data_IF_131090485457
#
_entry.id   IF_131090485457
#
_cell.length_a   1.000
_cell.length_b   1.000
_cell.length_c   1.000
_cell.angle_alpha   90.00
_cell.angle_beta   90.00
_cell.angle_gamma   90.00
#
_symmetry.space_group_name_H-M   'P 1'
#
loop_
_entity.id
_entity.type
_entity.pdbx_description
1 polymer ?
#
# COMPACT_ATOMS: atom_id res chain seq x y z
N UNK A 1 35.26 21.82 52.12
CA UNK A 1 35.14 21.86 50.66
C UNK A 1 35.37 20.55 50.20
N UNK A 2 34.17 20.26 49.85
CA UNK A 2 33.93 19.16 48.94
C UNK A 2 34.43 18.83 47.57
N UNK A 3 35.03 18.00 46.86
CA UNK A 3 35.65 18.23 45.72
C UNK A 3 34.65 18.04 44.69
N UNK A 4 34.48 19.15 43.34
CA UNK A 4 33.30 19.15 42.84
C UNK A 4 32.97 17.92 41.78
N UNK A 5 31.58 17.90 41.34
CA UNK A 5 31.92 16.53 40.60
C UNK A 5 32.46 16.63 38.86
N UNK A 6 32.90 14.85 38.90
CA UNK A 6 34.05 15.00 37.05
C UNK A 6 33.33 15.37 36.18
N UNK A 7 34.20 16.02 35.03
CA UNK A 7 33.47 16.72 33.73
C UNK A 7 32.80 15.28 33.19
N UNK A 8 31.90 15.41 32.23
CA UNK A 8 31.29 14.71 31.35
C UNK A 8 32.19 14.41 30.10
N UNK A 9 32.58 12.79 29.79
CA UNK A 9 33.58 12.44 28.86
C UNK A 9 32.91 13.15 27.40
N UNK A 10 34.06 13.70 26.50
CA UNK A 10 33.71 14.15 25.36
C UNK A 10 32.87 13.44 24.05
N UNK A 11 32.12 13.87 23.76
CA UNK A 11 31.23 13.01 22.69
C UNK A 11 31.66 12.78 21.76
N UNK A 12 31.68 11.25 21.23
CA UNK A 12 32.46 11.07 19.71
C UNK A 12 31.85 11.71 18.58
N UNK A 13 32.69 11.65 17.65
CA UNK A 13 33.13 12.48 16.14
C UNK A 13 31.98 12.26 15.56
N UNK A 14 31.31 13.20 15.64
CA UNK A 14 29.77 12.60 14.61
C UNK A 14 30.29 12.17 13.13
N UNK A 15 30.30 10.67 12.81
CA UNK A 15 30.61 9.91 11.65
C UNK A 15 29.47 10.43 10.97
N UNK A 16 30.04 11.46 10.14
CA UNK A 16 28.78 11.64 8.74
C UNK A 16 29.31 10.84 7.49
N UNK A 17 29.50 10.06 7.78
CA UNK A 17 28.85 9.20 6.60
C UNK A 17 27.46 8.93 6.53
N UNK A 18 26.34 9.86 6.13
CA UNK A 18 25.29 10.49 5.74
C UNK A 18 25.42 10.17 4.30
N UNK A 19 25.75 9.17 3.65
CA UNK A 19 25.36 8.66 2.55
C UNK A 19 23.93 8.92 2.28
N UNK A 20 23.52 10.08 1.66
CA UNK A 20 21.73 10.41 1.38
C UNK A 20 21.56 9.40 0.53
N UNK A 21 20.47 8.91 0.62
CA UNK A 21 19.61 7.39 0.14
C UNK A 21 20.01 8.60 -1.29
N UNK A 22 20.56 8.08 -2.46
CA UNK A 22 20.04 9.03 -4.01
C UNK A 22 18.32 8.82 -4.10
N UNK A 23 17.83 10.06 -4.27
CA UNK A 23 16.69 9.39 -4.77
C UNK A 23 16.47 8.37 -5.82
N UNK A 24 15.89 7.56 -5.66
CA UNK A 24 15.90 6.66 -7.30
C UNK A 24 14.65 7.51 -7.90
N UNK A 25 14.99 7.11 -8.90
CA UNK A 25 13.96 8.12 -9.96
C UNK A 25 12.63 7.01 -10.17
N UNK A 26 11.78 7.89 -9.83
CA UNK A 26 10.44 7.57 -9.85
C UNK A 26 9.85 6.13 -10.87
N UNK A 27 10.34 5.04 -10.50
CA UNK A 27 9.70 4.40 -11.35
C UNK A 27 8.54 3.92 -11.96
N UNK A 28 8.29 4.57 -12.92
CA UNK A 28 7.43 4.25 -13.75
C UNK A 28 6.83 2.81 -14.57
N UNK A 29 5.93 2.43 -13.98
CA UNK A 29 5.55 1.25 -14.36
C UNK A 29 6.23 0.51 -15.59
N UNK A 30 6.95 -0.24 -15.72
CA UNK A 30 7.42 -0.92 -17.33
C UNK A 30 6.15 -0.79 -18.44
N UNK A 31 6.54 -0.10 -19.09
CA UNK A 31 5.45 -0.67 -20.14
C UNK A 31 5.72 -2.00 -20.87
N UNK A 32 4.92 -2.90 -20.12
CA UNK A 32 4.39 -4.11 -20.14
C UNK A 32 3.99 -4.85 -20.89
N UNK A 33 4.46 -5.38 -22.63
CA UNK A 33 3.33 -5.71 -23.35
C UNK A 33 3.19 -7.27 -22.95
N UNK A 34 1.94 -7.01 -22.61
CA UNK A 34 1.52 -8.56 -21.95
C UNK A 34 1.17 -9.70 -23.11
N UNK A 35 1.27 -8.79 -24.37
CA UNK A 35 1.13 -10.05 -25.45
C UNK A 35 2.68 -10.89 -25.81
N UNK A 36 3.68 -9.67 -25.65
CA UNK A 36 5.30 -10.79 -25.56
C UNK A 36 5.24 -11.55 -23.87
N UNK A 37 4.26 -10.98 -23.22
CA UNK A 37 4.68 -11.74 -21.88
C UNK A 37 3.43 -13.11 -21.77
N UNK A 38 2.57 -12.52 -22.60
CA UNK A 38 1.61 -14.16 -22.72
C UNK A 38 2.35 -15.21 -24.16
N UNK A 39 3.26 -14.52 -24.46
CA UNK A 39 4.07 -15.71 -25.21
C UNK A 39 5.09 -16.12 -24.75
N UNK A 40 5.61 -15.43 -23.48
CA UNK A 40 6.69 -16.00 -22.58
C UNK A 40 5.97 -16.67 -22.44
N UNK A 41 5.16 -16.76 -21.54
CA UNK A 41 4.81 -17.91 -20.35
C UNK A 41 4.43 -19.35 -20.81
N UNK A 42 5.58 -20.10 -20.38
CA UNK A 42 5.79 -21.89 -20.44
C UNK A 42 5.11 -22.44 -19.20
N UNK A 43 4.59 -21.67 -18.16
CA UNK A 43 4.42 -22.65 -17.21
C UNK A 43 2.63 -22.50 -17.47
N UNK A 44 2.03 -23.65 -17.00
CA UNK A 44 0.71 -23.74 -17.18
C UNK A 44 -0.55 -23.01 -16.28
N UNK A 45 0.50 -22.25 -15.11
CA UNK A 45 -0.43 -21.60 -13.93
C UNK A 45 0.01 -20.10 -14.75
N UNK A 46 0.89 -19.52 -15.04
CA UNK A 46 1.14 -18.24 -16.29
C UNK A 46 0.18 -18.46 -17.22
N UNK A 47 0.27 -19.02 -18.11
CA UNK A 47 -0.67 -18.84 -18.74
C UNK A 47 -2.22 -18.66 -18.11
N UNK A 48 -2.18 -19.69 -17.60
CA UNK A 48 -3.85 -19.48 -16.59
C UNK A 48 -4.21 -17.54 -16.39
N UNK A 49 -3.05 -17.30 -15.65
CA UNK A 49 -2.96 -16.07 -15.46
C UNK A 49 -2.79 -14.83 -16.14
N UNK A 50 -2.04 -15.47 -17.61
CA UNK A 50 -2.34 -14.33 -18.94
C UNK A 50 -3.50 -14.47 -19.92
N UNK A 51 -4.22 -15.45 -19.41
CA UNK A 51 -5.72 -15.85 -20.31
C UNK A 51 -7.05 -15.03 -18.86
N UNK A 52 -6.73 -14.92 -17.77
CA UNK A 52 -7.01 -14.25 -17.39
C UNK A 52 -7.30 -12.88 -16.66
N UNK A 53 -6.32 -12.13 -16.93
CA UNK A 53 -5.91 -10.78 -17.64
C UNK A 53 -6.83 -10.47 -18.89
N UNK A 54 -6.29 -11.09 -19.76
CA UNK A 54 -6.82 -11.15 -20.86
C UNK A 54 -8.46 -10.85 -20.94
N UNK A 55 -8.98 -11.80 -20.25
CA UNK A 55 -10.05 -11.70 -19.85
C UNK A 55 -11.00 -10.72 -18.99
N UNK A 56 -10.39 -10.14 -18.19
CA UNK A 56 -10.60 -8.88 -17.55
C UNK A 56 -10.19 -7.85 -18.21
N UNK A 57 -9.54 -7.94 -19.38
CA UNK A 57 -9.43 -6.58 -19.90
C UNK A 57 -10.30 -6.42 -21.42
N UNK A 58 -10.84 -7.77 -21.96
CA UNK A 58 -11.78 -8.05 -22.71
C UNK A 58 -13.09 -8.32 -22.33
N UNK A 59 -13.27 -8.03 -20.84
CA UNK A 59 -14.52 -8.39 -20.33
C UNK A 59 -15.48 -6.79 -20.73
N UNK A 60 -16.58 -7.38 -21.39
CA UNK A 60 -17.83 -6.64 -21.25
C UNK A 60 -18.46 -5.33 -20.27
N UNK A 61 -18.32 -4.40 -20.30
CA UNK A 61 -18.77 -3.45 -18.99
C UNK A 61 -20.05 -3.39 -19.45
N UNK A 62 -20.56 -3.67 -20.87
CA UNK A 62 -21.59 -2.55 -21.20
C UNK A 62 -23.22 -4.12 -20.69
N UNK A 63 -23.24 -3.95 -19.64
CA UNK A 63 -24.54 -5.37 -19.29
C UNK A 63 -25.19 -4.09 -18.37
N UNK A 64 -26.72 -4.24 -18.89
CA UNK A 64 -27.60 -2.70 -18.83
C UNK A 64 -27.99 -3.59 -17.39
N UNK A 65 -27.77 -4.08 -16.73
CA UNK A 65 -28.06 -4.57 -14.91
C UNK A 65 -26.93 -3.84 -14.77
N UNK A 66 -25.80 -3.89 -14.74
CA UNK A 66 -24.40 -2.97 -14.29
C UNK A 66 -24.59 -1.66 -14.52
N UNK A 67 -25.62 -0.99 -13.51
CA UNK A 67 -25.01 0.50 -13.37
C UNK A 67 -23.38 0.92 -13.99
N UNK A 68 -23.23 0.59 -14.66
CA UNK A 68 -21.67 1.36 -14.51
C UNK A 68 -21.35 2.49 -15.36
N UNK A 69 -21.55 3.71 -14.79
CA UNK A 69 -21.25 4.74 -15.46
C UNK A 69 -19.88 5.10 -17.04
N UNK A 70 -20.12 5.29 -17.45
CA UNK A 70 -18.78 5.44 -18.60
C UNK A 70 -17.44 5.85 -17.94
N UNK A 71 -17.51 6.60 -16.73
CA UNK A 71 -16.48 7.49 -16.23
C UNK A 71 -15.68 5.81 -15.19
N UNK A 72 -16.87 5.11 -14.61
CA UNK A 72 -16.47 4.07 -13.61
C UNK A 72 -15.84 2.96 -14.57
N UNK A 73 -16.17 2.95 -15.95
CA UNK A 73 -15.73 1.86 -16.85
C UNK A 73 -14.34 2.25 -16.66
N UNK A 74 -14.17 3.95 -17.60
CA UNK A 74 -12.72 4.28 -17.95
C UNK A 74 -11.71 4.31 -16.84
N UNK A 75 -12.50 4.13 -15.72
CA UNK A 75 -11.43 4.61 -14.13
C UNK A 75 -10.90 2.69 -13.89
N UNK A 76 -12.22 1.92 -14.49
CA UNK A 76 -11.68 0.60 -13.79
C UNK A 76 -10.68 -0.18 -15.44
N UNK A 77 -10.82 0.39 -16.32
CA UNK A 77 -9.67 0.13 -17.65
C UNK A 77 -8.27 1.21 -17.62
N UNK A 78 -8.38 2.18 -16.46
CA UNK A 78 -7.51 2.96 -16.50
C UNK A 78 -7.21 3.50 -14.97
N UNK A 79 -6.72 2.14 -14.24
CA UNK A 79 -6.31 2.17 -12.73
C UNK A 79 -5.52 3.66 -12.35
N UNK A 80 -6.10 4.28 -11.24
CA UNK A 80 -5.39 5.25 -11.01
C UNK A 80 -3.56 5.17 -11.15
N UNK A 81 -2.94 5.70 -12.09
CA UNK A 81 -1.37 5.63 -12.28
C UNK A 81 -0.74 6.92 -11.18
N UNK A 82 -1.62 7.51 -10.51
CA UNK A 82 -0.35 7.68 -9.57
C UNK A 82 -0.04 7.56 -8.49
N UNK A 83 1.36 7.90 -8.47
CA UNK A 83 1.85 7.08 -7.36
C UNK A 83 1.41 7.59 -5.69
N UNK A 84 1.20 6.47 -5.08
CA UNK A 84 0.62 6.93 -3.76
C UNK A 84 1.96 7.53 -3.13
N UNK A 85 2.06 8.52 -2.18
CA UNK A 85 3.47 9.28 -1.80
C UNK A 85 3.34 8.35 -0.80
N UNK A 86 4.31 7.55 -0.62
CA UNK A 86 4.50 6.78 0.64
C UNK A 86 5.51 7.18 0.90
N UNK A 87 6.54 8.02 1.18
CA UNK A 87 7.26 8.43 1.29
C UNK A 87 7.34 8.49 3.65
N UNK A 88 6.34 8.77 3.93
CA UNK A 88 5.54 8.30 5.24
C UNK A 88 6.26 6.82 5.98
N UNK A 89 6.97 6.83 6.90
CA UNK A 89 7.26 5.47 7.03
C UNK A 89 6.21 4.98 8.04
N UNK A 90 5.45 5.77 8.92
CA UNK A 90 4.42 5.30 9.40
C UNK A 90 2.89 5.07 8.74
N UNK A 91 2.87 5.62 7.81
CA UNK A 91 2.06 5.57 6.66
C UNK A 91 1.95 4.04 6.25
N UNK A 92 3.03 3.86 5.35
CA UNK A 92 3.65 2.85 4.76
C UNK A 92 3.21 1.38 5.64
N UNK A 93 3.98 1.73 6.97
CA UNK A 93 4.00 0.47 8.25
C UNK A 93 2.67 0.18 7.90
N UNK A 94 1.76 1.49 8.71
CA UNK A 94 0.00 1.09 8.72
C UNK A 94 -0.66 0.41 7.63
N UNK A 95 -0.40 0.71 6.21
CA UNK A 95 -0.94 -0.01 5.28
C UNK A 95 -0.36 -1.36 5.20
N UNK A 96 1.15 -1.63 4.99
CA UNK A 96 1.15 -2.76 5.44
C UNK A 96 0.61 -4.14 5.94
N UNK A 97 1.29 -3.70 7.73
CA UNK A 97 -0.15 -4.35 8.30
C UNK A 97 -1.40 -4.58 8.35
N UNK A 98 -2.38 -3.33 7.63
CA UNK A 98 -3.76 -3.88 7.02
C UNK A 98 -3.57 -4.58 5.92
N UNK A 99 -3.00 -4.51 5.02
CA UNK A 99 -2.84 -5.99 3.76
C UNK A 99 -2.52 -7.08 3.83
N UNK A 100 -1.32 -6.95 4.80
CA UNK A 100 -0.70 -8.45 5.92
C UNK A 100 -1.98 -9.07 5.95
N UNK A 101 -2.38 -8.37 6.81
CA UNK A 101 -3.96 -8.85 8.23
C UNK A 101 -5.03 -8.58 6.98
N UNK A 102 -5.15 -9.17 5.99
CA UNK A 102 -6.56 -8.91 5.55
C UNK A 102 -7.69 -9.91 6.03
N UNK A 103 -7.41 -10.83 6.43
CA UNK A 103 -8.38 -11.75 7.03
C UNK A 103 -8.31 -11.67 8.55
N UNK A 104 -7.86 -10.28 8.96
CA UNK A 104 -7.40 -10.32 11.00
C UNK A 104 -8.47 -9.59 11.21
N UNK A 105 -9.04 -9.39 12.35
CA UNK A 105 -9.63 -8.36 13.24
C UNK A 105 -9.12 -7.35 13.10
N UNK A 106 -9.61 -5.91 13.47
CA UNK A 106 -9.31 -4.68 13.82
C UNK A 106 -8.29 -5.21 15.07
N UNK A 107 -8.79 -5.97 15.81
CA UNK A 107 -8.20 -6.27 17.49
C UNK A 107 -6.60 -6.97 17.28
N UNK A 108 -6.16 -7.28 16.13
CA UNK A 108 -5.26 -7.86 15.50
C UNK A 108 -4.37 -6.45 15.29
N UNK A 109 -5.05 -5.83 14.25
CA UNK A 109 -4.57 -4.70 13.92
C UNK A 109 -3.72 -3.72 15.13
N UNK A 110 -4.96 -3.40 15.61
CA UNK A 110 -4.34 -2.87 17.05
C UNK A 110 -3.15 -3.20 17.99
N UNK A 111 -3.09 -4.32 17.77
CA UNK A 111 -2.21 -4.85 18.71
C UNK A 111 -0.84 -5.24 18.35
N UNK A 112 -0.98 -5.04 16.57
CA UNK A 112 0.79 -5.00 16.01
C UNK A 112 0.90 -3.49 16.50
N UNK A 113 0.33 -2.42 15.65
CA UNK A 113 0.54 -0.86 16.03
C UNK A 113 1.32 -0.63 17.49
N UNK A 114 0.14 -1.11 18.51
CA UNK A 114 0.39 -0.79 19.83
C UNK A 114 2.32 -1.53 20.41
N UNK A 115 2.06 -2.78 19.77
CA UNK A 115 3.71 -3.17 19.65
C UNK A 115 4.73 -2.25 18.97
N UNK A 116 4.54 -1.91 18.08
CA UNK A 116 5.44 -1.42 17.49
C UNK A 116 6.05 -0.04 17.46
N UNK A 117 5.14 0.59 18.12
CA UNK A 117 5.03 1.74 19.07
C UNK A 117 5.60 1.82 20.72
N UNK A 118 5.31 0.76 21.49
CA UNK A 118 6.21 0.41 22.31
C UNK A 118 7.89 -0.08 22.35
N UNK A 119 8.21 -1.07 20.82
CA UNK A 119 9.17 -1.14 20.98
C UNK A 119 10.02 -0.72 20.03
N UNK A 120 9.61 0.76 19.32
CA UNK A 120 9.90 1.48 18.26
C UNK A 120 10.21 2.73 18.40
N UNK A 121 9.87 3.25 20.00
CA UNK A 121 9.91 4.86 20.57
C UNK A 121 10.29 5.64 20.06
N UNK A 122 11.58 5.47 19.15
CA UNK A 122 12.51 6.20 18.67
C UNK A 122 12.97 6.44 16.88
N UNK A 123 11.72 5.34 16.57
CA UNK A 123 11.81 5.52 14.76
C UNK A 123 11.37 6.09 14.35
N UNK A 124 11.21 6.51 13.34
CA UNK A 124 10.55 7.72 12.16
C UNK A 124 9.58 6.88 12.06
N UNK A 125 8.48 5.37 12.37
CA UNK A 125 7.52 4.88 11.99
C UNK A 125 6.40 5.18 12.89
N UNK A 126 7.10 6.12 14.07
CA UNK A 126 5.91 6.16 15.35
C UNK A 126 5.22 7.12 15.05
N UNK A 127 5.65 8.18 14.54
CA UNK A 127 4.84 9.64 14.51
C UNK A 127 3.50 9.64 13.76
N UNK A 128 3.69 8.86 12.50
CA UNK A 128 2.70 8.46 11.40
C UNK A 128 1.89 7.49 11.32
N UNK A 129 1.83 6.66 12.36
CA UNK A 129 1.38 5.23 12.53
C UNK A 129 0.12 5.65 12.71
N UNK A 130 -1.14 5.18 11.56
CA UNK A 130 -2.67 5.73 11.65
C UNK A 130 -3.54 4.53 12.71
N UNK A 131 -4.40 4.23 12.74
CA UNK A 131 -5.80 3.35 13.41
C UNK A 131 -6.10 2.86 12.10
N UNK A 132 -6.71 1.86 12.68
CA UNK A 132 -7.24 0.93 11.76
C UNK A 132 -8.16 1.02 11.03
N UNK A 133 -9.20 2.22 11.57
CA UNK A 133 -10.21 2.87 10.83
C UNK A 133 -9.63 3.91 9.92
N UNK A 134 -8.21 4.98 10.27
CA UNK A 134 -7.83 5.57 9.55
C UNK A 134 -6.87 5.13 8.38
N UNK A 135 -6.62 3.92 8.26
CA UNK A 135 -6.01 3.33 7.28
C UNK A 135 -6.68 3.02 6.32
N UNK A 136 -8.23 2.52 7.25
CA UNK A 136 -8.99 2.14 5.92
C UNK A 136 -9.89 3.05 5.28
N UNK A 137 -9.87 4.12 5.96
CA UNK A 137 -10.31 5.43 4.92
C UNK A 137 -9.45 6.01 4.03
N UNK A 138 -8.16 5.82 4.37
CA UNK A 138 -6.76 6.33 3.70
C UNK A 138 -6.88 5.43 2.30
N UNK A 139 -7.06 4.28 2.44
CA UNK A 139 -6.52 3.31 1.41
C UNK A 139 -7.97 3.25 0.14
N UNK A 140 -9.02 3.52 1.01
CA UNK A 140 -10.07 3.38 0.15
C UNK A 140 -10.52 5.06 -0.61
N UNK A 141 -9.64 6.25 -0.15
CA UNK A 141 -9.72 7.42 -0.27
C UNK A 141 -9.03 7.56 -1.79
N UNK A 142 -7.96 6.51 -1.60
CA UNK A 142 -7.08 6.76 -2.32
C UNK A 142 -7.30 5.81 -3.68
N UNK A 143 -7.34 4.63 -3.33
CA UNK A 143 -7.96 3.68 -4.64
C UNK A 143 -9.54 4.57 -5.00
N UNK A 144 -9.93 5.49 -4.90
CA UNK A 144 -11.24 5.82 -5.14
C UNK A 144 -12.45 5.07 -5.24
N UNK A 145 -12.64 3.51 -3.85
CA UNK A 145 -13.24 2.67 -4.00
C UNK A 145 -14.68 3.47 -3.46
N UNK A 146 -15.43 3.90 -4.24
CA UNK A 146 -16.78 3.81 -4.03
C UNK A 146 -17.51 2.61 -3.82
N UNK A 147 -18.42 2.33 -2.74
CA UNK A 147 -18.94 1.35 -2.56
C UNK A 147 -20.34 1.61 -3.90
N UNK A 148 -19.83 0.39 -4.16
CA UNK A 148 -21.13 0.11 -5.48
C UNK A 148 -22.28 -0.59 -4.73
N UNK A 149 -23.04 0.40 -4.37
CA UNK A 149 -24.56 0.07 -3.30
C UNK A 149 -25.13 -0.96 -4.23
N UNK A 150 -24.91 -2.17 -4.83
CA UNK A 150 -25.55 -3.13 -5.38
C UNK A 150 -26.22 -4.32 -4.26
N UNK A 151 -27.38 -3.93 -3.82
CA UNK A 151 -28.14 -5.60 -3.34
C UNK A 151 -27.87 -6.55 -3.54
N UNK A 152 -26.92 -6.94 -3.15
CA UNK A 152 -26.11 -8.31 -3.77
C UNK A 152 -27.08 -9.66 -3.01
N UNK A 153 -28.11 -9.39 -2.50
CA UNK A 153 -28.95 -10.24 -2.47
C UNK A 153 -30.48 -10.14 -3.56
N UNK A 154 -30.54 -10.93 -4.87
CA UNK A 154 -31.41 -11.27 -4.95
C UNK A 154 -32.38 -11.89 -4.32
N UNK A 155 -33.50 -11.69 -3.53
CA UNK A 155 -34.45 -12.67 -2.76
C UNK A 155 -34.15 -13.75 -2.53
N UNK A 156 -34.15 -13.95 -1.32
CA UNK A 156 -34.51 -15.59 -0.09
C UNK A 156 -36.66 -15.85 -0.23
#
# INVERSE_FOLDING_TARGET
>A
PLPGPPSPPPNPPWDRDHRSPTPRPHSWPPDIDLDTLAQASILPKLWESMEFVSLIRNASFLDLITKLTPDIIERMRNAPQGLMDLNNPGLCHSISCYLSNKHASQITYDSIIRSTLSNFLQAEVVEDCLSFKATESFIRKYMEIEYILHDMCQDS
#
